data_IF_292773032651
#
_entry.id   IF_292773032651
#
_cell.length_a   1.000
_cell.length_b   1.000
_cell.length_c   1.000
_cell.angle_alpha   90.00
_cell.angle_beta   90.00
_cell.angle_gamma   90.00
#
_symmetry.space_group_name_H-M   'P 1'
#
loop_
_entity.id
_entity.type
_entity.pdbx_description
1 polymer ?
#
# COMPACT_ATOMS: atom_id res chain seq x y z
N UNK A 1 4.06 -30.93 -55.17
CA UNK A 1 3.45 -29.68 -55.44
C UNK A 1 3.22 -29.66 -53.85
N UNK A 2 4.26 -29.59 -52.99
CA UNK A 2 3.77 -28.69 -51.58
C UNK A 2 2.54 -29.23 -50.46
N UNK A 3 3.67 -29.40 -48.96
CA UNK A 3 2.99 -29.19 -48.27
C UNK A 3 2.80 -30.67 -47.29
N UNK A 4 3.87 -30.59 -46.31
CA UNK A 4 3.95 -30.65 -44.81
C UNK A 4 4.84 -31.16 -44.20
N UNK A 5 5.47 -30.33 -43.66
CA UNK A 5 6.27 -30.08 -42.58
C UNK A 5 6.34 -29.52 -41.69
N UNK A 6 5.77 -29.65 -40.20
CA UNK A 6 5.27 -28.72 -39.39
C UNK A 6 4.92 -29.84 -38.26
N UNK A 7 5.54 -30.36 -37.59
CA UNK A 7 5.68 -30.94 -36.16
C UNK A 7 6.95 -31.65 -35.42
N UNK A 8 7.54 -30.39 -34.60
CA UNK A 8 8.56 -30.57 -33.90
C UNK A 8 9.13 -29.53 -33.28
N UNK A 9 8.13 -29.14 -32.56
CA UNK A 9 8.62 -27.51 -31.60
C UNK A 9 7.42 -27.75 -30.49
N UNK A 10 7.28 -28.51 -29.98
CA UNK A 10 6.95 -27.77 -28.27
C UNK A 10 7.53 -29.07 -27.03
N UNK A 11 8.46 -28.45 -27.14
CA UNK A 11 9.43 -29.16 -26.32
C UNK A 11 11.03 -28.28 -25.59
N UNK A 12 10.91 -27.54 -25.49
CA UNK A 12 11.81 -26.66 -24.90
C UNK A 12 11.69 -25.58 -24.37
N UNK A 13 10.93 -25.21 -23.22
CA UNK A 13 10.79 -23.74 -22.17
C UNK A 13 10.80 -24.15 -20.72
N UNK A 14 11.45 -25.23 -20.78
CA UNK A 14 12.20 -25.28 -18.88
C UNK A 14 13.97 -25.26 -18.50
N UNK A 15 14.34 -23.69 -19.04
CA UNK A 15 15.40 -23.04 -18.59
C UNK A 15 15.05 -22.59 -17.24
N UNK A 16 14.94 -23.28 -16.41
CA UNK A 16 15.40 -22.81 -15.14
C UNK A 16 16.88 -21.87 -15.11
N UNK A 17 15.99 -20.54 -14.42
CA UNK A 17 17.57 -19.64 -13.94
C UNK A 17 17.76 -19.61 -12.63
N UNK A 18 18.64 -21.24 -13.07
CA UNK A 18 19.23 -21.51 -11.57
C UNK A 18 20.43 -20.13 -11.05
N UNK A 19 19.95 -19.41 -10.33
CA UNK A 19 20.95 -18.36 -9.74
C UNK A 19 21.70 -19.80 -8.78
N UNK A 20 22.81 -19.66 -9.44
CA UNK A 20 23.74 -20.12 -7.90
C UNK A 20 24.49 -19.14 -7.50
N UNK A 21 23.72 -19.00 -6.45
CA UNK A 21 24.79 -18.13 -4.84
C UNK A 21 24.95 -19.15 -4.47
N UNK A 22 26.26 -18.97 -4.36
CA UNK A 22 27.49 -19.65 -2.89
C UNK A 22 26.91 -18.92 -1.66
N UNK A 23 26.82 -19.78 -0.81
CA UNK A 23 27.56 -19.37 0.78
C UNK A 23 27.76 -18.54 1.82
N UNK A 24 25.69 -18.27 1.54
CA UNK A 24 25.40 -17.16 2.47
C UNK A 24 24.22 -18.34 3.31
N UNK A 25 24.17 -18.66 4.40
CA UNK A 25 23.19 -19.19 5.03
C UNK A 25 21.87 -18.44 4.46
N UNK A 26 20.33 -19.16 3.96
CA UNK A 26 19.93 -18.31 3.91
C UNK A 26 18.90 -17.51 4.95
N UNK A 27 19.04 -16.41 4.48
CA UNK A 27 18.63 -15.50 5.54
C UNK A 27 17.12 -15.48 5.71
N UNK A 28 16.67 -16.05 7.16
CA UNK A 28 15.29 -16.33 7.52
C UNK A 28 14.21 -15.53 7.20
N UNK A 29 14.83 -13.86 7.36
CA UNK A 29 13.99 -12.75 6.96
C UNK A 29 14.50 -12.08 5.44
N UNK A 30 12.96 -11.20 5.19
CA UNK A 30 12.74 -10.44 3.78
C UNK A 30 14.77 -9.93 3.79
N UNK A 31 14.91 -9.80 2.45
CA UNK A 31 16.27 -8.99 1.91
C UNK A 31 16.20 -8.50 0.42
N UNK A 32 16.65 -7.39 0.41
CA UNK A 32 16.83 -6.58 -1.10
C UNK A 32 17.69 -7.23 -1.57
N UNK A 33 18.28 -7.82 -2.59
CA UNK A 33 18.92 -8.09 -3.32
C UNK A 33 19.08 -7.81 -4.64
N UNK A 34 20.09 -6.46 -4.56
CA UNK A 34 20.68 -5.59 -6.30
C UNK A 34 21.24 -6.15 -7.02
N UNK A 35 20.62 -7.07 -7.95
CA UNK A 35 21.11 -7.28 -9.26
C UNK A 35 22.57 -6.17 -10.08
N UNK A 36 23.81 -7.57 -10.93
CA UNK A 36 24.30 -6.44 -11.34
C UNK A 36 24.09 -5.33 -12.22
N UNK A 37 23.45 -5.57 -12.53
CA UNK A 37 22.61 -4.37 -13.82
C UNK A 37 21.75 -2.94 -13.46
N UNK A 38 21.75 -3.17 -11.72
CA UNK A 38 21.11 -2.15 -11.18
C UNK A 38 19.33 -2.56 -10.48
N UNK A 39 19.10 -3.69 -11.41
CA UNK A 39 17.54 -3.99 -10.55
C UNK A 39 17.58 -4.44 -9.34
N UNK A 40 16.68 -4.84 -8.78
CA UNK A 40 16.18 -5.64 -7.47
C UNK A 40 15.26 -6.83 -7.52
N UNK A 41 15.43 -7.39 -6.07
CA UNK A 41 14.74 -8.88 -6.25
C UNK A 41 14.64 -8.60 -4.61
N UNK A 42 13.39 -9.11 -3.84
CA UNK A 42 12.94 -9.25 -2.76
C UNK A 42 13.36 -10.84 -2.60
N UNK A 43 14.02 -11.02 -1.72
CA UNK A 43 14.10 -12.79 -1.28
C UNK A 43 13.55 -13.05 -0.10
N UNK A 44 12.88 -14.29 -0.15
CA UNK A 44 12.13 -14.50 1.70
C UNK A 44 12.40 -16.47 1.55
N UNK A 45 13.35 -16.45 2.69
CA UNK A 45 13.74 -17.43 2.94
C UNK A 45 14.76 -18.44 2.34
N UNK A 46 15.77 -17.19 1.64
CA UNK A 46 16.43 -17.67 0.96
C UNK A 46 16.33 -17.40 -0.45
N UNK A 47 15.29 -17.38 -1.08
CA UNK A 47 14.76 -17.70 -2.29
C UNK A 47 13.59 -16.49 -2.90
N UNK A 48 13.62 -15.90 -4.04
CA UNK A 48 13.56 -15.06 -4.97
C UNK A 48 11.76 -14.90 -4.73
N UNK A 49 10.90 -13.56 -4.36
CA UNK A 49 9.44 -13.87 -3.79
C UNK A 49 9.17 -12.29 -4.74
N UNK A 50 7.90 -13.11 -5.84
CA UNK A 50 7.34 -11.79 -6.02
C UNK A 50 6.64 -11.46 -5.10
N UNK A 51 6.19 -10.42 -5.20
CA UNK A 51 4.34 -10.02 -4.28
C UNK A 51 3.76 -10.28 -5.25
N UNK A 52 2.55 -10.75 -5.04
CA UNK A 52 0.98 -11.09 -5.35
C UNK A 52 -0.10 -10.49 -4.39
N UNK A 53 0.11 -9.94 -3.79
CA UNK A 53 -1.04 -9.02 -2.75
C UNK A 53 -2.34 -8.55 -3.07
N UNK A 54 -2.77 -8.66 -2.31
CA UNK A 54 -4.21 -8.03 -1.90
C UNK A 54 -4.22 -7.04 -0.84
N UNK A 55 -5.06 -5.85 -1.05
CA UNK A 55 -5.28 -5.13 0.73
C UNK A 55 -6.30 -5.80 1.14
N UNK A 56 -6.30 -5.59 1.98
CA UNK A 56 -7.27 -6.43 3.83
C UNK A 56 -7.43 -5.97 4.83
N UNK A 57 -8.56 -4.78 4.79
CA UNK A 57 -9.27 -4.61 5.76
C UNK A 57 -10.92 -4.61 5.61
N UNK A 58 -11.44 -6.00 5.43
CA UNK A 58 -12.60 -6.11 5.52
C UNK A 58 -13.33 -5.37 6.42
N UNK A 59 -14.72 -4.94 5.98
CA UNK A 59 -15.97 -4.79 7.17
C UNK A 59 -16.91 -5.37 7.26
N UNK A 60 -17.60 -5.89 8.25
CA UNK A 60 -18.95 -6.66 7.70
C UNK A 60 -20.01 -5.03 7.11
N UNK A 61 -21.16 -5.73 6.50
CA UNK A 61 -21.91 -4.81 6.34
C UNK A 61 -22.81 -4.19 7.32
N UNK A 62 -22.59 -2.66 7.32
CA UNK A 62 -23.21 -2.26 8.71
C UNK A 62 -22.18 -1.38 9.71
N UNK A 63 -20.84 -1.75 9.13
CA UNK A 63 -19.73 -1.71 10.24
C UNK A 63 -19.09 -1.14 9.01
N UNK A 64 -17.91 0.31 9.85
CA UNK A 64 -17.21 1.14 8.92
C UNK A 64 -15.39 0.82 9.14
N UNK A 65 -14.68 2.19 9.12
CA UNK A 65 -13.31 2.28 9.20
C UNK A 65 -13.06 2.27 10.49
N UNK A 66 -14.04 2.06 11.47
CA UNK A 66 -13.80 2.01 13.37
C UNK A 66 -13.79 0.59 13.18
N UNK A 67 -14.10 -0.93 12.67
CA UNK A 67 -14.47 -2.26 12.58
C UNK A 67 -13.02 -2.35 13.18
N UNK A 68 -12.92 -3.21 14.16
CA UNK A 68 -11.66 -4.28 14.60
C UNK A 68 -11.54 -4.99 14.41
N UNK A 69 -11.02 -5.26 13.12
CA UNK A 69 -11.33 -6.26 12.71
C UNK A 69 -10.14 -7.90 13.26
N UNK A 70 -9.35 -7.74 14.16
CA UNK A 70 -8.34 -8.61 14.72
C UNK A 70 -9.30 -9.21 16.29
N UNK A 71 -10.19 -8.61 16.46
CA UNK A 71 -10.72 -8.95 18.30
C UNK A 71 -12.20 -9.51 17.43
N UNK A 72 -12.57 -9.68 15.60
CA UNK A 72 -13.79 -10.18 15.38
C UNK A 72 -13.97 -12.03 15.79
N UNK A 73 -15.15 -12.06 16.87
CA UNK A 73 -15.28 -13.33 17.15
C UNK A 73 -15.28 -14.69 16.34
N UNK A 74 -15.75 -14.23 14.52
CA UNK A 74 -16.03 -15.28 14.01
C UNK A 74 -14.87 -15.29 13.03
N UNK A 75 -13.57 -13.94 13.56
CA UNK A 75 -12.28 -14.26 12.38
C UNK A 75 -12.41 -14.63 11.12
N UNK A 76 -13.06 -13.60 10.30
CA UNK A 76 -13.16 -13.76 8.88
C UNK A 76 -12.07 -13.94 7.91
N UNK A 77 -10.63 -13.73 8.76
CA UNK A 77 -9.53 -13.96 7.45
C UNK A 77 -9.13 -15.56 7.74
N UNK A 78 -9.85 -16.06 9.11
CA UNK A 78 -10.00 -17.69 8.19
C UNK A 78 -10.24 -18.16 7.02
N UNK A 79 -11.64 -17.70 6.96
CA UNK A 79 -12.18 -17.87 5.56
C UNK A 79 -11.49 -17.48 3.87
N UNK A 80 -11.38 -16.21 4.39
CA UNK A 80 -10.57 -15.39 3.25
C UNK A 80 -9.05 -15.76 3.03
N UNK A 81 -8.42 -16.65 4.07
CA UNK A 81 -6.93 -17.26 3.84
C UNK A 81 -6.87 -17.99 2.88
N UNK A 82 -8.02 -19.24 3.20
CA UNK A 82 -8.15 -20.39 2.18
C UNK A 82 -8.48 -19.76 0.70
N UNK A 83 -9.30 -18.78 0.74
CA UNK A 83 -10.36 -18.70 -0.54
C UNK A 83 -8.65 -17.70 -1.06
N UNK A 84 -7.75 -16.98 -0.63
CA UNK A 84 -6.57 -16.04 -0.85
C UNK A 84 -5.33 -17.09 -1.47
N UNK A 85 -5.12 -18.20 -0.64
CA UNK A 85 -4.07 -19.10 -1.17
C UNK A 85 -4.82 -19.96 -2.03
N UNK A 86 -5.80 -20.29 -2.47
CA UNK A 86 -6.27 -20.87 -3.65
C UNK A 86 -6.16 -20.04 -4.82
N UNK A 87 -6.59 -18.62 -4.56
CA UNK A 87 -5.88 -17.71 -5.81
C UNK A 87 -4.30 -17.54 -6.07
N UNK A 88 -4.01 -18.20 -5.17
CA UNK A 88 -2.56 -18.10 -5.38
C UNK A 88 -1.51 -16.64 -4.63
N UNK A 89 -2.66 -15.99 -3.78
CA UNK A 89 -1.91 -14.83 -2.94
C UNK A 89 -1.19 -15.13 -2.10
N UNK A 90 -0.13 -14.19 -1.77
CA UNK A 90 1.45 -14.60 -0.79
C UNK A 90 1.48 -13.78 0.48
N UNK A 91 0.80 -12.74 -0.08
CA UNK A 91 1.02 -11.58 1.25
C UNK A 91 0.05 -10.65 1.00
N UNK A 92 -0.43 -9.99 1.82
CA UNK A 92 -1.54 -9.17 2.22
C UNK A 92 -0.57 -7.94 2.72
N UNK A 93 -1.79 -6.81 2.71
CA UNK A 93 -1.60 -5.10 3.20
C UNK A 93 -2.83 -4.75 4.05
N UNK A 94 -2.29 -4.48 5.80
CA UNK A 94 -3.01 -4.03 6.57
C UNK A 94 -2.38 -2.81 6.93
N UNK A 95 -3.57 -2.13 7.29
CA UNK A 95 -3.48 -0.45 7.07
C UNK A 95 -3.74 0.05 8.79
N UNK A 96 -3.84 -0.94 9.68
CA UNK A 96 -4.23 -0.19 11.12
C UNK A 96 -3.53 -1.60 11.87
N UNK A 97 -3.49 -1.66 12.97
CA UNK A 97 -3.05 -2.44 14.43
C UNK A 97 -4.32 -2.76 14.98
N UNK A 98 -5.31 -1.99 14.84
CA UNK A 98 -6.71 -2.31 15.92
C UNK A 98 -6.36 -2.08 17.19
N UNK A 99 -7.31 -2.54 17.93
CA UNK A 99 -7.01 -1.68 19.50
C UNK A 99 -6.34 -2.78 20.26
N UNK A 100 -5.99 -3.72 19.83
CA UNK A 100 -5.34 -5.10 20.74
C UNK A 100 -3.88 -5.48 19.30
N UNK A 101 -2.80 -5.76 19.82
CA UNK A 101 -1.54 -5.32 19.51
C UNK A 101 -1.45 -7.14 18.74
N UNK A 102 -2.13 -7.92 20.68
CA UNK A 102 -1.72 -9.31 20.43
C UNK A 102 -2.88 -10.07 19.64
N UNK A 103 -4.06 -9.68 19.08
CA UNK A 103 -4.95 -9.81 18.01
C UNK A 103 -4.24 -9.75 16.67
N UNK A 104 -3.51 -8.70 16.74
CA UNK A 104 -3.10 -8.46 15.13
C UNK A 104 -1.83 -9.67 15.25
N UNK A 105 -1.21 -10.21 16.40
CA UNK A 105 -0.04 -10.51 16.55
C UNK A 105 -0.63 -12.26 16.24
N UNK A 106 -1.49 -12.81 16.65
CA UNK A 106 -2.29 -13.95 16.25
C UNK A 106 -3.34 -14.06 15.26
N UNK A 107 -3.49 -13.28 14.47
CA UNK A 107 -3.77 -12.75 12.84
C UNK A 107 -3.02 -12.83 12.40
N UNK A 108 -1.80 -11.95 12.30
CA UNK A 108 -0.43 -12.30 11.47
C UNK A 108 0.10 -13.65 11.20
N UNK A 109 0.48 -14.49 12.46
CA UNK A 109 0.38 -15.73 12.46
C UNK A 109 -0.64 -16.23 11.68
N UNK A 110 -1.83 -16.45 12.32
CA UNK A 110 -2.29 -17.33 11.65
C UNK A 110 -2.64 -17.30 10.21
N UNK A 111 -2.60 -16.17 9.35
CA UNK A 111 -2.41 -16.07 7.97
C UNK A 111 -1.12 -16.55 7.22
N UNK A 112 0.04 -16.93 8.19
CA UNK A 112 1.23 -17.28 7.57
C UNK A 112 1.20 -18.46 7.53
N UNK A 113 0.57 -19.20 9.22
CA UNK A 113 1.00 -20.76 9.38
C UNK A 113 0.22 -21.48 7.90
N UNK A 114 -1.50 -21.20 8.20
CA UNK A 114 -2.25 -21.51 7.61
C UNK A 114 -2.59 -21.66 6.27
N UNK A 115 -1.64 -20.23 6.10
CA UNK A 115 -1.88 -20.25 4.27
C UNK A 115 -0.55 -19.69 3.63
N UNK A 116 0.53 -19.80 4.18
CA UNK A 116 1.38 -19.15 3.67
C UNK A 116 1.51 -17.47 3.07
N UNK A 117 0.65 -17.13 3.48
CA UNK A 117 0.39 -15.41 3.23
C UNK A 117 1.38 -14.72 4.40
N UNK A 118 1.80 -13.91 3.90
CA UNK A 118 2.69 -12.72 4.52
C UNK A 118 2.42 -11.72 4.81
N UNK A 119 2.33 -10.56 5.91
CA UNK A 119 1.45 -9.60 6.49
C UNK A 119 2.22 -8.65 6.15
N UNK A 120 2.25 -7.48 5.16
CA UNK A 120 2.79 -6.07 5.60
C UNK A 120 1.80 -5.58 6.37
N UNK A 121 2.71 -4.88 7.38
CA UNK A 121 1.76 -3.79 7.92
C UNK A 121 2.41 -2.59 8.06
N UNK A 122 1.02 -1.77 7.91
CA UNK A 122 0.82 -0.42 8.03
C UNK A 122 0.53 0.26 8.76
N UNK A 123 1.02 1.53 9.19
CA UNK A 123 0.61 2.38 9.91
C UNK A 123 0.26 3.83 8.84
N UNK A 124 -0.76 4.77 9.26
CA UNK A 124 -1.27 5.80 8.65
C UNK A 124 -0.18 7.26 8.81
N UNK A 125 0.67 6.92 10.23
CA UNK A 125 1.31 7.83 10.63
C UNK A 125 0.35 9.16 11.42
N UNK A 126 -0.81 8.61 11.53
CA UNK A 126 -1.68 9.35 12.26
C UNK A 126 -2.42 10.41 11.03
N UNK A 127 -2.47 10.47 10.27
CA UNK A 127 -2.87 11.36 8.79
C UNK A 127 -4.55 11.97 9.42
N UNK A 128 -5.15 10.95 10.17
CA UNK A 128 -6.60 10.78 10.21
C UNK A 128 -6.83 11.06 11.84
N UNK A 129 -5.88 11.03 12.62
CA UNK A 129 -5.75 11.36 14.00
C UNK A 129 -6.65 12.96 13.84
N UNK A 130 -7.22 13.45 15.27
CA UNK A 130 -8.50 14.80 15.38
C UNK A 130 -7.85 15.96 14.73
N UNK A 131 -6.64 15.79 14.86
CA UNK A 131 -5.20 17.02 14.88
C UNK A 131 -3.98 16.31 14.54
N UNK A 132 -3.95 16.14 13.07
CA UNK A 132 -2.83 15.87 12.63
C UNK A 132 -1.90 16.80 12.44
N UNK A 133 -0.40 16.79 12.99
CA UNK A 133 0.70 17.97 13.03
C UNK A 133 1.97 17.42 13.21
N UNK A 134 2.67 17.07 12.07
CA UNK A 134 3.77 16.78 11.56
C UNK A 134 5.01 17.75 11.99
N UNK A 135 4.66 18.99 12.52
CA UNK A 135 5.69 19.86 13.11
C UNK A 135 5.68 19.89 14.24
N UNK A 136 4.44 19.23 15.00
CA UNK A 136 4.32 19.10 16.75
C UNK A 136 5.46 18.45 16.98
N UNK A 137 6.03 18.40 17.55
CA UNK A 137 6.82 17.77 18.75
C UNK A 137 6.63 16.01 19.42
N UNK A 138 5.26 16.86 20.10
CA UNK A 138 4.80 15.92 20.81
C UNK A 138 3.47 14.56 19.99
N UNK A 139 3.26 15.28 19.11
CA UNK A 139 2.03 14.46 17.74
C UNK A 139 3.10 13.66 17.45
N UNK A 140 4.87 14.03 17.13
CA UNK A 140 5.13 12.53 16.28
C UNK A 140 5.75 12.55 17.66
N UNK A 141 5.88 12.56 18.48
CA UNK A 141 6.46 11.45 19.76
C UNK A 141 5.45 10.82 20.15
N UNK A 142 4.05 10.99 20.14
CA UNK A 142 2.73 9.78 20.31
C UNK A 142 2.58 9.00 18.92
N UNK A 143 2.84 9.62 17.76
CA UNK A 143 2.81 8.67 16.91
C UNK A 143 3.86 7.74 16.63
N UNK A 144 5.30 7.93 16.64
CA UNK A 144 6.51 7.14 17.12
C UNK A 144 6.32 6.06 17.89
N UNK A 145 5.62 6.41 19.11
CA UNK A 145 5.82 5.23 20.67
C UNK A 145 4.60 4.55 19.70
N UNK A 146 3.48 4.76 19.25
CA UNK A 146 2.17 3.71 18.63
C UNK A 146 2.97 2.84 18.08
N UNK A 147 3.57 3.42 16.42
CA UNK A 147 4.75 2.40 15.84
C UNK A 147 5.54 1.51 16.48
N UNK A 148 6.40 2.42 16.96
CA UNK A 148 7.48 1.45 18.07
C UNK A 148 6.52 -0.14 18.93
N UNK A 149 5.71 0.69 19.57
CA UNK A 149 5.12 -0.62 19.98
C UNK A 149 4.63 -1.55 19.75
N UNK A 150 3.92 -1.56 18.18
CA UNK A 150 3.42 -2.36 17.16
C UNK A 150 4.66 -3.63 16.85
N UNK A 151 5.51 -2.54 16.12
CA UNK A 151 7.22 -3.23 15.72
C UNK A 151 7.85 -4.26 16.73
N UNK A 152 7.89 -3.56 17.97
CA UNK A 152 8.38 -4.61 19.21
C UNK A 152 7.53 -5.75 19.60
N UNK A 153 6.37 -5.57 19.34
CA UNK A 153 5.31 -6.27 19.51
C UNK A 153 5.10 -7.43 18.52
N UNK A 154 5.94 -7.25 17.16
CA UNK A 154 5.96 -8.32 16.01
C UNK A 154 6.90 -8.53 15.39
N UNK A 155 7.89 -8.30 15.75
CA UNK A 155 9.30 -7.90 14.90
C UNK A 155 9.62 -9.88 14.94
N UNK A 156 9.07 -10.61 15.46
CA UNK A 156 9.58 -12.23 15.66
C UNK A 156 8.94 -12.67 15.09
N UNK A 157 7.62 -12.44 15.03
CA UNK A 157 6.56 -12.93 14.03
C UNK A 157 7.65 -13.51 12.33
N UNK A 158 7.20 -14.60 11.75
CA UNK A 158 7.37 -14.92 10.86
C UNK A 158 6.49 -14.60 9.48
N UNK A 159 5.59 -14.37 10.01
CA UNK A 159 4.78 -14.15 8.80
C UNK A 159 4.40 -12.69 8.49
N UNK A 160 5.52 -11.52 9.39
CA UNK A 160 5.51 -10.21 8.90
C UNK A 160 6.81 -10.14 7.57
N UNK A 161 5.98 -9.56 6.80
CA UNK A 161 7.21 -9.39 5.45
C UNK A 161 7.74 -7.98 5.63
N UNK A 162 7.68 -6.96 6.03
CA UNK A 162 7.83 -5.46 5.85
C UNK A 162 7.05 -4.57 6.49
N UNK A 163 7.41 -3.51 7.70
CA UNK A 163 6.70 -2.11 7.71
C UNK A 163 5.96 -0.97 6.28
N UNK A 164 5.18 -1.01 6.61
CA UNK A 164 4.95 0.36 5.59
C UNK A 164 4.49 1.52 6.46
N UNK A 165 5.13 2.66 6.34
CA UNK A 165 5.17 4.30 6.97
C UNK A 165 4.25 5.02 6.00
N UNK A 166 3.48 5.42 6.59
CA UNK A 166 1.96 5.99 5.26
C UNK A 166 1.53 5.60 5.00
N UNK A 167 0.37 6.37 4.33
CA UNK A 167 -0.70 5.57 3.49
C UNK A 167 -0.98 7.19 2.73
N UNK A 168 -0.37 7.74 2.00
CA UNK A 168 -0.33 8.94 1.11
C UNK A 168 -0.57 10.04 1.81
N UNK A 169 0.37 9.87 3.06
CA UNK A 169 0.38 11.07 3.79
C UNK A 169 1.24 12.58 3.00
N UNK A 170 1.73 12.02 1.82
CA UNK A 170 2.73 13.16 0.97
C UNK A 170 1.63 14.09 1.07
N UNK A 171 0.33 14.42 0.45
CA UNK A 171 -0.57 14.78 0.10
C UNK A 171 -1.14 16.14 0.95
N UNK A 172 -0.81 15.52 2.18
CA UNK A 172 -0.94 16.62 3.61
C UNK A 172 -0.23 17.38 3.55
N UNK A 173 0.75 17.54 2.32
CA UNK A 173 2.02 18.59 2.46
C UNK A 173 1.36 19.78 1.32
N UNK A 174 0.50 19.33 0.91
CA UNK A 174 -0.06 20.23 -0.29
C UNK A 174 -1.25 21.29 0.62
N UNK A 175 -1.33 21.06 2.10
CA UNK A 175 -2.54 21.93 2.68
C UNK A 175 -3.80 21.03 2.26
N UNK A 176 -4.18 20.87 1.20
CA UNK A 176 -5.69 20.36 0.94
C UNK A 176 -6.57 18.76 1.51
N UNK A 177 -5.39 18.29 1.96
CA UNK A 177 -5.90 17.20 2.97
C UNK A 177 -5.49 17.17 4.38
N UNK A 178 -6.33 16.43 5.31
CA UNK A 178 -5.86 16.75 6.85
C UNK A 178 -4.28 17.89 7.01
N UNK A 179 -5.17 19.25 7.22
CA UNK A 179 -4.26 20.35 7.00
C UNK A 179 -3.53 20.38 8.04
N UNK A 180 -2.03 20.78 8.04
CA UNK A 180 -0.98 21.31 9.23
C UNK A 180 -0.20 22.13 9.05
N UNK A 181 0.53 22.97 9.59
CA UNK A 181 1.31 24.07 9.71
C UNK A 181 1.92 24.23 10.85
N UNK A 182 3.08 25.27 10.47
CA UNK A 182 4.03 25.81 12.29
C UNK A 182 4.04 27.16 11.52
N UNK A 183 4.42 27.83 12.63
CA UNK A 183 4.58 29.41 12.49
C UNK A 183 5.73 29.76 11.71
N UNK A 184 6.38 28.69 11.03
CA UNK A 184 7.55 29.44 10.26
C UNK A 184 7.31 29.26 9.13
N UNK A 185 6.19 28.14 8.41
CA UNK A 185 5.59 27.83 6.81
C UNK A 185 4.67 28.87 7.11
N UNK A 186 3.99 29.24 7.77
CA UNK A 186 3.01 30.16 7.67
C UNK A 186 3.87 31.75 7.24
N UNK A 187 4.92 31.87 7.92
CA UNK A 187 5.66 33.30 7.45
C UNK A 187 6.36 33.16 5.73
N UNK A 188 5.84 31.95 5.24
CA UNK A 188 6.61 31.88 3.56
C UNK A 188 5.50 32.21 2.95
N UNK A 189 5.63 33.19 2.34
CA UNK A 189 4.91 33.50 1.08
C UNK A 189 4.13 33.15 -0.36
N UNK A 190 5.19 32.11 -0.25
CA UNK A 190 5.12 31.03 -2.26
C UNK A 190 4.57 29.79 -1.41
N UNK A 191 3.61 29.47 -1.81
CA UNK A 191 2.96 28.21 -1.61
C UNK A 191 3.68 26.90 -2.30
N UNK A 192 4.66 27.08 -3.06
CA UNK A 192 5.42 26.37 -3.69
C UNK A 192 6.65 25.81 -2.31
N UNK A 193 6.87 26.82 -1.81
CA UNK A 193 8.27 26.48 -0.59
C UNK A 193 7.21 25.90 0.79
N UNK A 194 5.60 26.52 0.90
CA UNK A 194 5.00 25.82 1.88
C UNK A 194 5.31 24.34 1.86
N UNK A 195 4.66 24.00 0.47
CA UNK A 195 4.63 22.29 0.66
C UNK A 195 5.78 21.92 0.44
N UNK A 196 7.39 22.45 -0.16
CA UNK A 196 8.36 21.75 -0.18
C UNK A 196 8.64 22.29 1.43
N UNK A 197 8.89 22.65 2.88
CA UNK A 197 8.51 23.05 4.07
C UNK A 197 7.73 21.99 4.87
N UNK A 198 6.64 21.54 4.12
CA UNK A 198 6.17 20.60 4.73
C UNK A 198 7.00 19.29 4.34
N UNK A 199 7.00 18.76 3.45
CA UNK A 199 7.40 17.60 2.76
C UNK A 199 8.62 17.73 3.48
N UNK A 200 9.52 18.16 3.99
CA UNK A 200 10.78 18.15 4.53
C UNK A 200 10.43 17.99 5.85
N UNK A 201 9.35 18.36 6.53
CA UNK A 201 9.77 17.76 7.63
C UNK A 201 8.93 16.66 8.43
N UNK A 202 7.74 16.21 7.08
CA UNK A 202 6.83 15.01 7.43
C UNK A 202 8.14 13.81 6.51
N UNK A 203 9.06 13.82 5.64
CA UNK A 203 9.95 13.04 5.33
C UNK A 203 11.25 12.75 6.50
N UNK A 204 11.77 13.87 7.19
CA UNK A 204 12.65 13.94 8.29
C UNK A 204 11.51 13.06 9.21
N UNK A 205 10.36 13.31 9.84
CA UNK A 205 9.98 12.20 10.48
C UNK A 205 10.21 10.55 10.10
N UNK A 206 9.40 10.47 9.26
CA UNK A 206 9.14 9.14 8.48
C UNK A 206 10.99 8.69 8.67
N UNK A 207 11.85 9.22 8.42
CA UNK A 207 13.19 8.90 8.51
C UNK A 207 13.80 7.92 9.81
N UNK A 208 13.28 9.59 10.03
CA UNK A 208 13.57 9.17 12.35
C UNK A 208 12.79 7.97 12.53
N UNK A 209 11.56 7.57 12.42
CA UNK A 209 11.04 6.17 12.79
C UNK A 209 11.53 5.28 12.14
N UNK A 210 11.82 5.17 10.71
CA UNK A 210 12.41 4.20 9.94
C UNK A 210 13.71 4.00 10.61
N UNK A 211 14.82 5.07 11.07
CA UNK A 211 15.90 4.59 11.94
C UNK A 211 15.17 3.88 13.36
N UNK A 212 14.56 3.97 13.68
CA UNK A 212 14.44 3.51 15.12
C UNK A 212 13.71 2.46 15.07
N UNK A 213 13.30 2.36 13.94
CA UNK A 213 12.57 0.66 13.74
C UNK A 213 13.66 -0.42 13.44
N UNK A 214 14.47 0.20 12.63
CA UNK A 214 15.83 -0.43 11.96
C UNK A 214 17.31 -0.66 13.27
N UNK A 215 16.48 0.11 14.50
CA UNK A 215 17.46 -0.51 15.97
C UNK A 215 16.86 -1.59 16.45
N UNK A 216 15.17 -1.41 16.24
CA UNK A 216 14.57 -2.21 17.25
C UNK A 216 14.32 -3.55 16.60
N UNK A 217 14.39 -3.50 15.06
CA UNK A 217 13.84 -5.22 14.27
C UNK A 217 15.12 -4.67 13.01
N UNK A 218 16.10 -5.84 13.39
CA UNK A 218 16.83 -5.90 12.10
C UNK A 218 16.95 -6.69 10.91
N UNK A 219 15.65 -7.30 11.33
CA UNK A 219 14.82 -8.74 10.59
C UNK A 219 14.49 -8.46 8.93
N UNK A 220 13.36 -7.33 9.24
CA UNK A 220 12.33 -7.03 8.48
C UNK A 220 12.63 -5.86 7.74
N UNK A 221 11.90 -5.38 6.71
CA UNK A 221 12.59 -4.72 6.19
C UNK A 221 11.56 -2.94 6.19
N UNK A 222 11.99 -1.92 5.79
CA UNK A 222 10.91 -0.76 6.58
C UNK A 222 11.02 0.16 4.84
N UNK A 223 9.68 0.48 4.57
CA UNK A 223 9.45 0.72 3.36
C UNK A 223 8.41 2.20 3.22
N UNK A 224 8.24 3.50 2.96
CA UNK A 224 7.72 4.34 2.89
C UNK A 224 6.59 4.09 2.42
N UNK A 225 5.24 4.29 2.45
CA UNK A 225 3.99 4.43 2.14
C UNK A 225 3.95 6.02 1.66
N UNK A 226 3.32 6.04 -0.15
CA UNK A 226 3.63 7.12 -0.94
C UNK A 226 2.32 7.47 -1.60
N UNK A 227 1.89 8.10 -1.60
CA UNK A 227 0.59 8.25 -3.23
C UNK A 227 1.62 8.61 -4.12
N UNK A 228 1.45 7.77 -4.95
CA UNK A 228 1.99 8.53 -6.64
C UNK A 228 3.52 9.15 -6.50
N UNK A 229 4.27 8.75 -7.73
CA UNK A 229 5.73 9.88 -7.90
C UNK A 229 6.46 11.08 -7.13
N UNK A 230 4.64 11.42 -6.13
CA UNK A 230 4.50 12.88 -5.69
C UNK A 230 5.38 13.25 -4.61
N UNK A 231 6.34 14.17 -4.80
CA UNK A 231 7.19 14.80 -3.57
C UNK A 231 8.33 13.99 -3.39
N UNK A 232 8.65 12.71 -4.08
CA UNK A 232 9.57 11.69 -4.06
C UNK A 232 11.04 12.15 -4.19
N UNK A 233 11.37 13.84 -4.55
CA UNK A 233 12.39 14.38 -4.81
C UNK A 233 12.45 15.26 -3.50
N UNK A 234 11.77 15.47 -2.81
CA UNK A 234 12.16 15.59 -1.32
C UNK A 234 12.18 14.64 -0.79
N UNK A 235 11.82 13.63 -0.68
CA UNK A 235 11.92 11.84 0.11
C UNK A 235 12.99 11.38 -0.07
N UNK A 236 13.76 11.60 -1.37
CA UNK A 236 15.04 10.78 -2.03
C UNK A 236 16.33 11.80 -1.00
N UNK A 237 16.19 13.08 -0.77
CA UNK A 237 17.04 13.66 0.08
C UNK A 237 17.60 13.41 1.41
N UNK A 238 16.28 13.10 2.17
CA UNK A 238 15.74 12.59 3.41
C UNK A 238 15.59 11.56 4.18
N UNK A 239 15.39 10.49 3.23
CA UNK A 239 14.84 9.01 3.62
C UNK A 239 15.61 8.14 3.29
N UNK A 240 16.97 8.70 3.65
CA UNK A 240 17.73 7.19 3.26
C UNK A 240 18.01 5.66 4.16
N UNK A 241 16.85 5.90 5.07
CA UNK A 241 17.22 4.51 6.16
C UNK A 241 15.55 3.86 5.71
N UNK A 242 15.07 4.20 4.79
CA UNK A 242 13.91 3.51 3.81
C UNK A 242 14.58 2.48 2.61
N UNK A 243 14.56 1.20 2.90
CA UNK A 243 14.15 0.11 2.29
C UNK A 243 14.00 0.38 1.00
N UNK A 244 12.22 0.67 0.79
CA UNK A 244 11.16 0.31 -0.20
C UNK A 244 10.54 1.55 -0.43
N UNK A 245 10.06 1.89 -1.34
CA UNK A 245 9.08 2.95 -1.84
C UNK A 245 7.44 1.82 -2.20
N UNK A 246 6.39 1.33 -1.05
CA UNK A 246 4.94 1.53 -1.27
C UNK A 246 4.48 2.43 -2.15
N UNK A 247 4.32 2.27 -3.13
CA UNK A 247 3.61 3.78 -3.60
C UNK A 247 2.46 3.56 -4.45
N UNK A 248 1.56 4.31 -3.90
CA UNK A 248 -0.37 3.69 -4.26
C UNK A 248 -0.69 4.77 -5.65
N UNK A 249 -0.77 3.65 -7.05
CA UNK A 249 -0.99 4.01 -8.27
C UNK A 249 -1.69 3.70 -8.88
N UNK A 250 -2.62 4.78 -9.41
CA UNK A 250 -4.18 4.20 -10.44
C UNK A 250 -3.75 5.01 -11.67
N UNK A 251 -3.04 4.31 -12.33
CA UNK A 251 -2.77 4.90 -14.10
C UNK A 251 -3.57 4.57 -15.06
N UNK A 252 -4.65 3.55 -14.80
CA UNK A 252 -5.14 2.72 -15.43
C UNK A 252 -5.10 1.73 -15.98
N UNK A 253 -5.29 0.92 -17.34
CA UNK A 253 -4.27 -0.01 -17.75
C UNK A 253 -2.67 -0.35 -17.86
N UNK A 254 -1.74 0.84 -17.74
CA UNK A 254 -1.02 0.43 -17.94
C UNK A 254 -0.11 1.30 -16.54
N UNK A 255 1.44 1.39 -16.20
CA UNK A 255 1.85 2.08 -15.21
C UNK A 255 3.05 3.23 -16.75
N UNK A 256 3.22 3.07 -17.63
CA UNK A 256 4.13 4.01 -18.90
C UNK A 256 5.51 3.91 -18.41
N UNK A 257 5.68 4.69 -18.29
CA UNK A 257 7.32 5.44 -17.79
C UNK A 257 7.64 5.19 -16.00
N UNK A 258 6.44 5.20 -14.95
CA UNK A 258 6.83 5.09 -13.77
C UNK A 258 7.90 4.93 -13.21
N UNK A 259 8.38 3.38 -13.70
CA UNK A 259 9.58 2.49 -12.94
C UNK A 259 10.80 3.11 -13.20
N UNK A 260 10.56 3.60 -14.69
CA UNK A 260 12.21 4.40 -14.67
C UNK A 260 12.02 6.13 -14.18
N UNK A 261 11.16 6.87 -14.11
CA UNK A 261 10.47 8.11 -13.36
C UNK A 261 11.33 8.29 -11.91
N UNK A 262 10.30 7.01 -11.29
CA UNK A 262 10.64 6.73 -9.99
C UNK A 262 12.41 6.21 -9.74
N UNK A 263 12.85 5.18 -10.66
CA UNK A 263 14.18 4.91 -10.00
C UNK A 263 15.15 6.16 -10.75
N UNK A 264 14.70 7.38 -11.43
CA UNK A 264 15.67 8.29 -11.67
C UNK A 264 15.31 9.60 -10.57
N UNK A 265 14.74 9.44 -9.35
CA UNK A 265 14.25 10.35 -9.00
C UNK A 265 14.81 10.08 -7.39
N UNK A 266 14.45 8.40 -7.08
CA UNK A 266 14.66 7.78 -5.98
C UNK A 266 15.02 6.23 -5.99
N UNK A 267 16.22 5.93 -6.63
CA UNK A 267 16.58 4.77 -7.31
C UNK A 267 16.37 3.83 -5.54
N UNK A 268 15.22 3.24 -5.27
CA UNK A 268 15.24 1.91 -4.31
C UNK A 268 13.85 1.13 -5.24
N UNK A 269 13.68 -0.22 -4.26
CA UNK A 269 12.69 -0.85 -5.42
C UNK A 269 11.64 -0.20 -5.20
N UNK A 270 10.63 -0.73 -5.57
CA UNK A 270 9.61 -0.35 -5.55
C UNK A 270 8.45 -1.77 -5.52
N UNK A 271 7.65 -1.28 -4.70
CA UNK A 271 6.12 -2.15 -4.64
C UNK A 271 4.99 -1.02 -4.70
N UNK A 272 4.33 -1.90 -6.00
CA UNK A 272 2.80 -1.12 -5.99
C UNK A 272 2.12 -1.77 -4.72
N UNK A 273 1.90 -0.72 -4.06
CA UNK A 273 1.40 -0.76 -2.80
C UNK A 273 -0.37 -0.85 -2.61
N UNK A 274 -0.85 0.13 -3.32
CA UNK A 274 -2.63 -0.33 -4.03
C UNK A 274 -2.23 0.09 -6.00
N UNK A 275 -2.73 -0.70 -6.35
CA UNK A 275 -3.20 -0.29 -7.65
C UNK A 275 -4.94 -0.94 -7.91
N UNK A 276 -5.54 -0.94 -9.08
CA UNK A 276 -6.51 -1.79 -9.34
C UNK A 276 -7.77 -0.93 -10.25
N UNK A 277 -9.15 -1.32 -10.43
CA UNK A 277 -10.18 -1.05 -10.76
C UNK A 277 -11.46 -0.93 -10.25
N UNK A 278 -12.28 -0.44 -10.32
CA UNK A 278 -13.77 -0.71 -10.00
C UNK A 278 -14.37 -1.89 -10.83
N UNK A 279 -15.11 -2.62 -10.30
CA UNK A 279 -15.97 -3.44 -10.48
C UNK A 279 -17.22 -3.07 -11.09
N UNK A 280 -17.89 -1.98 -10.47
CA UNK A 280 -18.90 -1.57 -11.03
C UNK A 280 -18.57 -0.21 -11.58
N UNK A 281 -19.61 0.02 -12.85
CA UNK A 281 -19.78 0.87 -13.98
C UNK A 281 -20.47 2.19 -13.47
N UNK A 282 -20.16 3.19 -12.74
CA UNK A 282 -21.05 3.82 -11.82
C UNK A 282 -22.30 5.06 -13.38
N UNK A 283 -21.31 5.03 -14.06
CA UNK A 283 -21.73 5.86 -15.90
C UNK A 283 -23.17 4.63 -15.75
N UNK A 284 -22.58 3.32 -16.05
CA UNK A 284 -24.05 2.32 -16.97
C UNK A 284 -25.23 2.08 -15.55
N UNK A 285 -24.96 2.40 -14.56
CA UNK A 285 -25.67 2.06 -13.40
C UNK A 285 -25.61 0.46 -13.15
N UNK A 286 -24.52 -0.60 -13.49
CA UNK A 286 -24.70 -1.51 -13.63
C UNK A 286 -22.79 -2.33 -13.39
N UNK A 287 -22.53 -3.85 -12.96
CA UNK A 287 -21.37 -4.13 -12.78
C UNK A 287 -21.17 -4.70 -13.91
N UNK A 288 -19.28 -4.52 -13.67
CA UNK A 288 -18.68 -4.35 -15.17
C UNK A 288 -17.49 -5.17 -14.42
N UNK A 289 -17.34 -6.46 -13.73
CA UNK A 289 -16.16 -7.46 -13.49
C UNK A 289 -15.34 -7.76 -14.79
N UNK A 290 -16.18 -7.46 -15.94
CA UNK A 290 -14.93 -7.78 -17.67
C UNK A 290 -14.25 -6.65 -17.49
N UNK A 291 -14.68 -5.45 -17.33
CA UNK A 291 -13.57 -4.25 -17.54
C UNK A 291 -12.38 -4.01 -16.48
N UNK A 292 -13.08 -4.62 -15.19
CA UNK A 292 -11.59 -4.98 -14.01
C UNK A 292 -11.04 -5.96 -14.52
N UNK A 293 -11.13 -7.21 -14.85
CA UNK A 293 -10.49 -7.94 -15.59
C UNK A 293 -9.34 -7.86 -16.63
N UNK A 294 -10.09 -7.56 -17.47
CA UNK A 294 -9.58 -6.56 -18.70
C UNK A 294 -8.19 -5.53 -17.84
N UNK A 295 -8.49 -4.31 -16.99
CA UNK A 295 -7.55 -3.15 -16.17
C UNK A 295 -6.58 -4.07 -15.69
N UNK A 296 -6.96 -5.26 -14.60
CA UNK A 296 -6.32 -5.94 -13.76
C UNK A 296 -5.10 -6.80 -14.96
N UNK A 297 -5.35 -7.50 -15.60
CA UNK A 297 -4.75 -8.09 -16.49
C UNK A 297 -3.76 -7.41 -17.24
N UNK A 298 -4.23 -6.08 -17.98
CA UNK A 298 -3.00 -5.12 -18.23
C UNK A 298 -1.92 -4.98 -17.48
N UNK A 299 -2.33 -4.22 -15.63
CA UNK A 299 -1.70 -3.61 -14.74
C UNK A 299 -0.37 -4.81 -14.69
N UNK A 300 -1.21 -5.88 -14.11
CA UNK A 300 -0.31 -7.30 -13.76
C UNK A 300 0.77 -7.69 -14.51
N UNK A 301 0.53 -7.63 -15.84
CA UNK A 301 1.70 -7.84 -17.18
C UNK A 301 2.41 -6.68 -17.36
N UNK A 302 2.27 -5.13 -17.20
CA UNK A 302 2.44 -4.20 -17.17
C UNK A 302 3.50 -4.05 -15.83
N UNK A 303 3.34 -4.38 -14.74
CA UNK A 303 3.79 -4.65 -13.54
C UNK A 303 4.85 -5.66 -13.47
N UNK A 304 4.61 -6.88 -14.06
CA UNK A 304 5.76 -8.04 -14.37
C UNK A 304 6.88 -7.74 -15.38
N UNK A 305 6.72 -6.96 -16.10
CA UNK A 305 8.02 -6.58 -16.78
C UNK A 305 8.68 -5.90 -16.07
N UNK A 306 8.41 -5.24 -15.49
CA UNK A 306 9.11 -4.32 -14.63
C UNK A 306 9.95 -4.93 -13.39
N UNK A 307 9.69 -6.22 -13.51
CA UNK A 307 10.32 -7.04 -11.97
C UNK A 307 11.63 -8.07 -12.88
N UNK A 308 12.38 -8.32 -12.07
CA UNK A 308 13.65 -9.59 -12.53
C UNK A 308 13.45 -11.06 -12.97
N UNK A 309 11.74 -10.83 -12.57
CA UNK A 309 10.55 -12.32 -13.01
C UNK A 309 11.27 -12.37 -13.96
N UNK A 310 11.13 -11.27 -14.75
CA UNK A 310 10.49 -11.35 -16.33
C UNK A 310 11.75 -11.70 -17.16
N UNK A 311 12.62 -11.26 -16.55
CA UNK A 311 13.92 -11.60 -17.20
C UNK A 311 14.71 -10.44 -17.60
N UNK A 312 14.15 -9.31 -17.13
CA UNK A 312 14.19 -7.63 -17.13
C UNK A 312 15.42 -7.83 -15.47
N UNK A 313 16.97 -7.64 -15.58
CA UNK A 313 17.61 -7.60 -15.03
C UNK A 313 17.15 -6.41 -14.18
N UNK A 314 17.19 -5.14 -15.03
CA UNK A 314 16.97 -3.64 -14.62
C UNK A 314 15.76 -3.58 -14.23
N UNK A 315 14.77 -4.86 -13.98
CA UNK A 315 13.50 -4.52 -12.92
C UNK A 315 13.55 -3.41 -11.72
N UNK A 316 12.99 -2.89 -11.06
CA UNK A 316 13.05 -2.18 -9.90
C UNK A 316 11.48 -2.70 -9.13
N UNK A 317 10.94 -3.21 -10.09
CA UNK A 317 9.51 -3.73 -9.42
C UNK A 317 9.56 -5.06 -8.56
N UNK A 318 8.87 -5.27 -6.99
CA UNK A 318 8.86 -6.00 -6.01
C UNK A 318 7.65 -6.86 -6.31
N UNK A 319 6.98 -6.61 -7.20
CA UNK A 319 5.06 -7.21 -7.30
C UNK A 319 4.81 -5.94 -6.85
N UNK A 320 3.11 -6.30 -6.67
CA UNK A 320 2.14 -5.79 -6.42
C UNK A 320 0.97 -5.76 -5.42
N UNK A 321 -0.17 -4.99 -4.90
CA UNK A 321 -0.85 -5.25 -3.95
C UNK A 321 -2.30 -4.92 -4.48
N UNK A 322 -3.41 -5.64 -4.93
CA UNK A 322 -4.68 -5.20 -5.68
C UNK A 322 -5.55 -4.98 -4.62
N UNK A 323 -5.97 -3.46 -4.95
CA UNK A 323 -6.96 -3.09 -3.83
C UNK A 323 -8.61 -2.72 -4.58
N UNK A 324 -9.25 -3.99 -3.88
CA UNK A 324 -9.24 -4.73 -2.85
C UNK A 324 -9.70 -6.31 -2.78
N UNK A 325 -9.42 -6.73 -1.75
CA UNK A 325 -10.07 -8.26 -1.35
C UNK A 325 -11.61 -8.06 -0.92
N UNK A 326 -12.08 -7.26 -0.87
CA UNK A 326 -13.52 -6.84 -0.54
C UNK A 326 -14.15 -5.46 -0.56
N UNK A 327 -14.76 -5.18 -1.17
CA UNK A 327 -15.88 -4.02 -1.08
C UNK A 327 -15.82 -3.64 0.30
N UNK A 328 -15.82 -2.02 0.53
CA UNK A 328 -15.92 -1.42 1.88
C UNK A 328 -17.20 -0.31 1.51
N UNK A 329 -18.21 -0.65 2.28
CA UNK A 329 -19.66 -0.15 2.15
C UNK A 329 -19.56 0.63 2.69
N UNK A 330 -18.83 1.03 3.75
CA UNK A 330 -19.01 2.53 4.40
C UNK A 330 -18.17 3.80 3.73
N UNK A 331 -17.15 3.53 2.49
CA UNK A 331 -16.34 4.38 1.72
C UNK A 331 -17.52 5.55 0.94
N UNK A 332 -18.54 5.39 0.64
CA UNK A 332 -19.43 6.23 0.19
C UNK A 332 -19.61 7.31 0.72
N UNK A 333 -20.16 7.12 2.02
CA UNK A 333 -20.45 8.14 3.36
C UNK A 333 -19.73 7.56 4.35
N UNK A 334 -18.66 8.55 4.53
CA UNK A 334 -18.07 7.60 6.11
C UNK A 334 -18.32 8.75 7.13
N UNK A 335 -19.42 9.83 6.69
CA UNK A 335 -19.72 10.75 7.94
C UNK A 335 -21.72 10.27 8.63
N UNK A 336 -22.00 9.36 7.74
CA UNK A 336 -23.50 8.88 8.03
C UNK A 336 -23.48 7.60 7.87
N UNK A 337 -23.44 6.95 9.12
CA UNK A 337 -23.57 5.30 9.65
C UNK A 337 -24.50 4.60 8.81
N UNK A 338 -25.70 5.67 8.64
CA UNK A 338 -26.96 4.15 8.29
C UNK A 338 -26.51 3.84 6.40
N UNK A 339 -25.88 4.36 6.16
CA UNK A 339 -25.09 4.09 4.77
C UNK A 339 -24.31 3.13 4.67
N UNK A 340 -23.68 2.80 5.73
CA UNK A 340 -22.80 2.17 5.88
C UNK A 340 -23.07 0.24 5.75
N UNK A 341 -24.81 0.05 5.33
CA UNK A 341 -25.67 -0.86 5.16
C UNK A 341 -25.94 -1.05 3.70
N UNK A 342 -25.37 0.05 3.01
CA UNK A 342 -26.36 0.53 1.63
C UNK A 342 -24.97 -0.03 0.57
N UNK A 343 -25.01 -0.80 -0.29
CA UNK A 343 -24.19 -0.84 -1.18
C UNK A 343 -23.90 0.36 -2.39
N UNK A 344 -23.73 1.48 -2.18
CA UNK A 344 -23.64 2.81 -2.78
C UNK A 344 -22.99 2.30 -4.52
N UNK A 345 -23.75 3.06 -5.35
CA UNK A 345 -23.39 3.19 -6.83
C UNK A 345 -22.88 3.72 -7.47
N UNK A 346 -22.87 5.45 -6.83
CA UNK A 346 -22.15 6.47 -6.86
C UNK A 346 -20.75 5.99 -7.29
N UNK A 347 -20.01 7.12 -8.24
CA UNK A 347 -18.54 7.15 -8.44
C UNK A 347 -18.20 7.68 -7.34
N UNK A 348 -17.46 7.14 -6.01
CA UNK A 348 -16.22 7.79 -5.10
C UNK A 348 -15.13 8.75 -5.55
N UNK A 349 -15.00 8.47 -6.44
CA UNK A 349 -13.81 9.42 -7.51
C UNK A 349 -13.91 9.63 -8.57
N UNK A 350 -12.77 9.86 -9.12
CA UNK A 350 -12.81 10.63 -10.39
C UNK A 350 -11.59 10.14 -11.60
N UNK A 351 -11.14 10.15 -12.44
CA UNK A 351 -9.87 9.44 -13.05
C UNK A 351 -10.30 9.48 -14.49
N UNK A 352 -9.10 10.26 -15.69
CA UNK A 352 -8.58 10.28 -16.52
C UNK A 352 -8.56 8.42 -17.36
N UNK A 353 -7.95 8.39 -16.37
CA UNK A 353 -7.30 6.78 -16.87
C UNK A 353 -8.06 6.07 -16.98
N UNK A 354 -8.97 6.39 -16.33
CA UNK A 354 -10.21 4.88 -16.22
C UNK A 354 -11.46 5.06 -17.05
N UNK A 355 -11.12 5.09 -18.01
CA UNK A 355 -12.18 6.21 -19.03
C UNK A 355 -13.63 5.07 -19.44
N UNK A 356 -14.16 4.36 -18.85
CA UNK A 356 -14.56 3.40 -18.62
C UNK A 356 -16.05 3.68 -17.72
N UNK A 357 -15.76 4.77 -16.83
CA UNK A 357 -17.00 4.95 -16.04
C UNK A 357 -16.41 6.29 -15.83
N UNK A 358 -16.32 7.22 -16.25
CA UNK A 358 -15.23 8.56 -16.26
C UNK A 358 -16.48 9.46 -16.17
N UNK A 359 -17.96 9.33 -17.28
CA UNK A 359 -18.53 10.36 -18.41
C UNK A 359 -19.50 10.63 -17.51
N UNK A 360 -19.21 10.82 -15.72
CA UNK A 360 -20.57 11.12 -15.10
C UNK A 360 -19.96 12.84 -14.89
N UNK A 361 -21.46 13.33 -14.35
CA UNK A 361 -21.30 14.45 -14.30
C UNK A 361 -21.17 14.98 -13.25
N UNK A 362 -20.20 15.36 -12.74
CA UNK A 362 -20.00 15.35 -11.31
C UNK A 362 -21.15 16.48 -10.49
N UNK A 363 -22.18 16.24 -10.21
CA UNK A 363 -22.90 16.85 -9.16
C UNK A 363 -22.86 17.02 -7.75
N UNK A 364 -21.60 16.23 -7.00
CA UNK A 364 -21.22 16.37 -6.26
C UNK A 364 -19.61 16.88 -6.46
N UNK A 365 -19.21 17.71 -5.38
CA UNK A 365 -18.03 18.35 -5.21
C UNK A 365 -16.82 16.97 -4.96
N UNK A 366 -15.51 17.15 -6.18
CA UNK A 366 -14.57 16.33 -5.87
C UNK A 366 -14.01 16.13 -4.32
N UNK A 367 -15.14 14.85 -3.46
CA UNK A 367 -14.70 14.35 -2.62
C UNK A 367 -13.59 12.80 -2.88
N UNK A 368 -12.11 12.93 -2.95
CA UNK A 368 -11.60 12.16 -2.85
C UNK A 368 -11.81 11.56 -1.73
N UNK A 369 -11.32 10.10 -1.73
CA UNK A 369 -11.25 9.60 -0.38
C UNK A 369 -10.58 10.52 0.88
N UNK A 370 -11.64 11.27 2.01
CA UNK A 370 -11.13 12.19 2.48
C UNK A 370 -11.95 11.55 3.93
N UNK A 371 -10.90 10.63 4.89
CA UNK A 371 -11.48 10.30 6.25
C UNK A 371 -11.68 11.48 6.79
N UNK A 372 -13.03 12.06 7.23
CA UNK A 372 -13.93 13.22 7.72
C UNK A 372 -13.86 12.63 9.16
N UNK A 373 -13.42 12.31 10.25
CA UNK A 373 -13.60 11.88 11.52
C UNK A 373 -14.22 13.17 12.09
N UNK A 374 -15.40 13.71 11.78
CA UNK A 374 -16.01 14.59 12.79
C UNK A 374 -16.36 14.21 14.48
N UNK A 375 -15.92 14.15 15.40
CA UNK A 375 -16.79 13.76 16.81
C UNK A 375 -17.37 14.38 16.81
N UNK A 376 -18.36 13.88 17.23
CA UNK A 376 -19.63 14.34 18.21
C UNK A 376 -19.17 14.36 19.35
N UNK A 377 -19.46 15.58 19.88
CA UNK A 377 -18.66 16.11 21.33
C UNK A 377 -18.61 17.04 21.52
N UNK A 378 -19.72 18.37 21.22
CA UNK A 378 -20.30 19.23 22.10
C UNK A 378 -21.43 19.08 23.25
N UNK A 379 -21.01 18.62 24.52
CA UNK A 379 -22.04 19.07 25.68
C UNK A 379 -21.76 20.35 26.29
N UNK A 380 -22.62 21.02 25.97
CA UNK A 380 -22.43 22.85 26.43
C UNK A 380 -22.96 22.58 28.13
N UNK A 381 -22.85 22.73 28.76
CA UNK A 381 -23.93 22.92 29.76
C UNK A 381 -23.36 24.45 30.70
N UNK A 382 -24.20 24.75 30.39
CA UNK A 382 -24.78 26.76 31.04
C UNK A 382 -23.62 26.37 32.61
N UNK A 383 -22.97 27.63 32.14
CA UNK A 383 -23.33 28.54 33.23
C UNK A 383 -21.96 29.60 33.19
#
# INVERSE_FOLDING_TARGET
MRKNSILKETGAILCACLFFFSGCLPGKYPLIHKTDEGGYALFVNGKPFLIRGVSYNPAPIGKGFNYDLYTDPNRPWLIDGKLMKKMGVNCIRVYSSGNDVDKLRDFVRQMHDKFGIYTIVGDWLGLWDSCPNYGDKLFREKITGRVLKIVNALKDEEGILMWVLGNENNYSCTGNIAFWTTPEIEKIDNPALKIQRRAQIYYSFVNDIAKKIKEIDRNHLVALGNGEATLLDAASKICQDIDVLALIVYRGKRFGNFFNNVRHIFDKPILLSEFGADSYNAYKNKEDQHMQVVFLESQWKDLYKNTVFSGNKKGNCLGGIVFEWSDEWWKHNEGYTPDWSVHNREAGWSNGSYYFDITISINASPKKPTIHLKNSGQNNPRA
#
